data_IF_155224406450
#
_entry.id   IF_155224406450
#
_cell.length_a   1.000
_cell.length_b   1.000
_cell.length_c   1.000
_cell.angle_alpha   90.00
_cell.angle_beta   90.00
_cell.angle_gamma   90.00
#
_symmetry.space_group_name_H-M   'P 1'
#
loop_
_entity.id
_entity.type
_entity.pdbx_description
1 polymer ?
#
# COMPACT_ATOMS: atom_id res chain seq x y z
N UNK A 1 14.03 -3.58 -16.17
CA UNK A 1 14.05 -1.92 -16.48
C UNK A 1 13.40 -1.73 -14.65
N UNK A 2 14.28 -1.67 -13.91
CA UNK A 2 14.16 -1.37 -12.59
C UNK A 2 13.33 0.33 -12.66
N UNK A 3 12.19 0.32 -12.63
CA UNK A 3 11.44 1.68 -12.08
C UNK A 3 12.35 2.20 -10.79
N UNK A 4 13.13 3.27 -11.17
CA UNK A 4 14.22 4.06 -9.90
C UNK A 4 12.88 4.83 -9.58
N UNK A 5 13.29 5.41 -8.00
CA UNK A 5 11.79 5.60 -6.70
C UNK A 5 11.27 7.26 -7.46
N UNK A 6 12.12 8.28 -8.14
CA UNK A 6 11.85 9.18 -9.06
C UNK A 6 10.57 8.98 -10.41
N UNK A 7 10.64 7.50 -10.95
CA UNK A 7 9.99 7.47 -11.97
C UNK A 7 8.48 6.78 -11.13
N UNK A 8 8.86 6.28 -10.07
CA UNK A 8 7.39 5.94 -9.26
C UNK A 8 6.60 7.06 -8.45
N UNK A 9 7.38 7.74 -7.76
CA UNK A 9 6.82 9.16 -7.14
C UNK A 9 6.25 9.69 -8.65
N UNK A 10 7.07 10.29 -9.69
CA UNK A 10 6.58 10.60 -10.70
C UNK A 10 4.75 10.23 -11.54
N UNK A 11 5.20 8.93 -11.71
CA UNK A 11 3.92 7.99 -11.72
C UNK A 11 2.67 8.06 -10.56
N UNK A 12 3.21 8.34 -9.37
CA UNK A 12 2.07 8.10 -8.07
C UNK A 12 1.52 9.83 -8.19
N UNK A 13 2.01 10.66 -8.70
CA UNK A 13 1.46 12.13 -8.73
C UNK A 13 0.37 12.44 -10.17
N UNK A 14 1.18 11.69 -11.37
CA UNK A 14 0.05 11.83 -12.41
C UNK A 14 -1.55 11.08 -12.06
N UNK A 15 -1.50 9.82 -11.30
CA UNK A 15 -2.41 8.84 -10.88
C UNK A 15 -3.09 9.48 -10.11
N UNK A 16 -2.81 10.15 -8.99
CA UNK A 16 -3.58 10.89 -8.22
C UNK A 16 -4.13 12.05 -8.73
N UNK A 17 -3.71 12.97 -9.58
CA UNK A 17 -3.96 14.05 -10.53
C UNK A 17 -5.63 13.21 -11.39
N UNK A 18 -4.83 12.29 -12.14
CA UNK A 18 -6.32 11.85 -13.11
C UNK A 18 -7.12 10.97 -11.97
N UNK A 19 -7.26 10.60 -10.91
CA UNK A 19 -7.82 9.80 -10.17
C UNK A 19 -9.08 11.22 -9.18
N UNK A 20 -8.62 12.40 -9.60
CA UNK A 20 -9.28 13.57 -8.72
C UNK A 20 -9.01 13.40 -7.23
N UNK A 21 -7.84 12.85 -6.56
CA UNK A 21 -7.57 12.96 -5.33
C UNK A 21 -7.20 14.36 -4.73
N UNK A 22 -7.38 14.48 -3.32
CA UNK A 22 -7.62 15.98 -2.84
C UNK A 22 -5.70 16.59 -3.29
N UNK A 23 -5.79 17.64 -3.06
CA UNK A 23 -4.11 18.37 -3.32
C UNK A 23 -3.61 17.84 -1.48
N UNK A 24 -2.91 17.66 -1.22
CA UNK A 24 -1.73 17.34 -0.42
C UNK A 24 -2.15 15.86 0.26
N UNK A 25 -2.24 15.15 -0.69
CA UNK A 25 -2.71 13.36 -0.87
C UNK A 25 -1.09 12.99 -1.14
N UNK A 26 -0.41 12.73 0.24
CA UNK A 26 0.83 12.04 -0.01
C UNK A 26 0.96 10.41 0.46
N UNK A 27 1.34 9.91 -0.97
CA UNK A 27 1.51 8.59 -0.70
C UNK A 27 2.97 7.77 -0.45
N UNK A 28 3.01 7.32 0.87
CA UNK A 28 4.82 6.32 1.54
C UNK A 28 4.64 5.28 0.37
N UNK A 29 5.15 5.58 -0.93
CA UNK A 29 5.52 4.71 -1.60
C UNK A 29 6.22 3.54 -1.13
N UNK A 30 7.39 3.76 -0.11
CA UNK A 30 8.28 2.53 0.60
C UNK A 30 7.70 1.75 0.97
N UNK A 31 6.46 2.40 2.23
CA UNK A 31 5.43 1.27 2.70
C UNK A 31 5.05 0.89 2.36
N UNK A 32 4.26 1.01 0.81
CA UNK A 32 3.15 -0.11 -0.14
C UNK A 32 3.93 -0.39 -0.90
N UNK A 33 5.20 -0.28 -0.67
CA UNK A 33 6.32 -1.68 -1.55
C UNK A 33 6.63 -2.79 -0.72
N UNK A 34 7.02 -2.27 1.17
CA UNK A 34 7.00 -3.22 1.45
C UNK A 34 6.03 -4.10 2.00
N UNK A 35 5.11 -3.47 2.11
CA UNK A 35 3.85 -4.25 2.49
C UNK A 35 3.36 -5.34 0.82
N UNK A 36 3.89 -5.00 -0.13
CA UNK A 36 3.56 -5.74 -1.09
C UNK A 36 4.55 -6.63 -1.19
N UNK A 37 6.02 -6.39 -0.96
CA UNK A 37 7.18 -7.31 -0.56
C UNK A 37 6.91 -8.51 0.58
N UNK A 38 6.07 -8.58 1.39
CA UNK A 38 5.97 -8.93 2.75
C UNK A 38 4.80 -9.93 2.28
N UNK A 39 3.73 -9.69 1.80
CA UNK A 39 2.37 -10.56 1.60
C UNK A 39 3.20 -11.02 0.37
N UNK A 40 3.62 -11.10 -0.58
CA UNK A 40 4.13 -11.76 -2.18
C UNK A 40 5.48 -12.69 -1.24
N UNK A 41 5.91 -12.79 -0.44
CA UNK A 41 6.54 -13.67 -0.03
C UNK A 41 6.45 -14.53 0.82
N UNK A 42 5.16 -14.34 2.12
CA UNK A 42 5.29 -15.02 2.84
C UNK A 42 4.07 -15.54 2.96
N UNK A 43 2.70 -15.28 2.12
CA UNK A 43 1.31 -16.00 1.23
C UNK A 43 1.65 -16.03 0.13
N UNK A 44 1.72 -15.57 -0.89
CA UNK A 44 1.76 -15.82 -2.34
C UNK A 44 1.89 -14.64 -3.48
N UNK A 45 2.91 -14.95 -4.29
CA UNK A 45 3.12 -13.70 -5.37
C UNK A 45 1.75 -12.87 -5.65
N UNK A 46 0.61 -13.58 -6.18
CA UNK A 46 -0.60 -12.36 -6.33
C UNK A 46 -1.03 -11.89 -4.66
N UNK A 47 -1.01 -12.29 -3.81
CA UNK A 47 -1.19 -11.47 -1.98
C UNK A 47 -0.62 -10.09 -2.58
N UNK A 48 0.59 -9.78 -3.33
CA UNK A 48 1.17 -8.06 -3.07
C UNK A 48 -0.43 -7.03 -3.33
N UNK A 49 -0.76 -7.24 -4.95
CA UNK A 49 -1.81 -6.08 -4.97
C UNK A 49 -3.10 -6.83 -4.31
N UNK A 50 -3.68 -7.79 -4.01
CA UNK A 50 -4.84 -8.09 -2.94
C UNK A 50 -4.63 -7.33 -1.62
N UNK A 51 -3.35 -7.53 -1.10
CA UNK A 51 -3.05 -6.79 0.05
C UNK A 51 -2.82 -5.36 0.08
N UNK A 52 -2.13 -4.65 -0.91
CA UNK A 52 -2.62 -3.12 -0.93
C UNK A 52 -3.58 -2.91 -1.48
N UNK A 53 -4.43 -3.40 -2.13
CA UNK A 53 -5.86 -2.76 -2.19
C UNK A 53 -6.73 -3.37 -1.33
N UNK A 54 -6.61 -4.03 -0.62
CA UNK A 54 -7.58 -4.17 0.58
C UNK A 54 -7.10 -3.25 1.67
N UNK A 55 -5.86 -3.06 2.25
CA UNK A 55 -5.75 -2.00 3.17
C UNK A 55 -5.99 -0.74 3.02
N UNK A 56 -5.33 0.11 1.43
CA UNK A 56 -6.31 1.07 0.89
C UNK A 56 -7.70 1.16 1.56
N UNK A 57 -8.40 0.15 1.16
CA UNK A 57 -9.84 0.42 0.83
C UNK A 57 -10.25 0.36 2.40
N UNK A 58 -9.94 -0.87 3.18
CA UNK A 58 -9.73 -0.58 4.97
C UNK A 58 -9.79 0.68 5.25
N UNK A 59 -9.18 1.34 5.28
CA UNK A 59 -8.28 2.79 5.67
C UNK A 59 -9.11 3.94 4.93
N UNK A 60 -9.73 3.95 3.96
CA UNK A 60 -10.70 4.62 3.20
C UNK A 60 -11.99 4.35 4.05
N UNK A 61 -12.39 3.07 4.54
CA UNK A 61 -13.55 3.44 4.96
C UNK A 61 -13.57 4.09 6.29
N UNK A 62 -12.51 3.75 6.90
CA UNK A 62 -11.92 3.96 8.26
C UNK A 62 -12.22 5.91 8.94
N UNK A 63 -11.84 6.39 7.50
CA UNK A 63 -11.92 7.92 7.61
C UNK A 63 -10.84 8.20 6.57
N UNK A 64 -9.85 7.84 6.08
CA UNK A 64 -8.54 7.90 5.27
C UNK A 64 -7.50 8.63 6.24
N UNK A 65 -7.63 8.78 7.10
CA UNK A 65 -6.31 9.33 8.21
C UNK A 65 -4.85 8.62 8.25
N UNK A 66 -3.99 9.05 8.77
CA UNK A 66 -3.06 8.25 8.35
C UNK A 66 -3.04 7.44 9.33
N UNK A 67 -3.35 7.51 10.77
CA UNK A 67 -3.54 6.41 11.90
C UNK A 67 -4.22 5.25 11.47
N UNK A 68 -5.33 5.10 10.65
CA UNK A 68 -6.48 4.41 9.69
C UNK A 68 -5.26 3.70 8.77
N UNK A 69 -4.72 4.24 8.11
CA UNK A 69 -3.77 3.61 6.95
C UNK A 69 -2.54 2.46 7.95
N UNK A 70 -1.86 3.34 9.04
CA UNK A 70 -1.07 2.78 9.68
C UNK A 70 -1.71 1.14 10.31
N UNK A 71 -2.73 1.69 11.02
CA UNK A 71 -3.11 0.21 11.69
C UNK A 71 -3.75 -0.83 10.48
N UNK A 72 -4.05 -0.23 9.33
CA UNK A 72 -4.49 -1.48 8.22
C UNK A 72 -3.17 -2.02 7.81
N UNK A 73 -2.43 -1.26 7.71
CA UNK A 73 -0.35 -1.40 7.04
C UNK A 73 -0.24 -2.53 8.52
N UNK A 74 -0.36 -2.39 10.00
CA UNK A 74 -0.13 -3.09 10.80
C UNK A 74 -0.63 -4.75 10.78
N UNK A 75 -2.38 -4.30 10.75
CA UNK A 75 -2.96 -5.76 10.65
C UNK A 75 -2.59 -6.29 9.53
N UNK A 76 -2.31 -6.35 8.08
CA UNK A 76 -2.08 -6.75 7.32
C UNK A 76 -0.64 -7.33 7.33
N UNK A 77 0.62 -6.43 7.78
CA UNK A 77 2.07 -7.13 7.63
C UNK A 77 1.66 -8.32 8.88
N UNK A 78 1.07 -8.11 9.98
CA UNK A 78 1.19 -9.22 11.24
C UNK A 78 0.33 -10.19 10.44
N UNK A 79 -1.01 -10.36 9.84
CA UNK A 79 -1.37 -11.58 9.05
C UNK A 79 -0.24 -12.17 8.14
N UNK A 80 0.61 -11.59 6.75
CA UNK A 80 1.73 -11.68 5.99
C UNK A 80 2.92 -12.29 6.81
N UNK A 81 3.44 -12.14 8.11
CA UNK A 81 4.09 -12.33 8.91
C UNK A 81 4.00 -13.58 9.84
N UNK A 82 2.95 -14.07 9.82
CA UNK A 82 2.07 -14.63 10.82
C UNK A 82 2.82 -16.46 10.43
N UNK A 83 3.10 -17.24 11.16
CA UNK A 83 3.88 -18.94 10.81
C UNK A 83 2.17 -19.28 10.81
N UNK A 84 2.31 -20.13 9.15
CA UNK A 84 0.84 -20.61 9.52
C UNK A 84 0.77 -21.90 9.86
N UNK A 85 -0.22 -21.80 10.27
CA UNK A 85 -1.19 -22.97 11.35
C UNK A 85 -1.13 -24.00 10.55
#
# INVERSE_FOLDING_TARGET
MTETPAELDAWAARLTDALGLPDGVTVDIGVVLDLARDAAHNVARPAAPLTTFLVGYAAGLAGGSDADVARAVETATALATADPA
#
